data_IF_107391404509
#
_entry.id   IF_107391404509
#
_cell.length_a   1.000
_cell.length_b   1.000
_cell.length_c   1.000
_cell.angle_alpha   90.00
_cell.angle_beta   90.00
_cell.angle_gamma   90.00
#
_symmetry.space_group_name_H-M   'P 1'
#
loop_
_entity.id
_entity.type
_entity.pdbx_description
1 polymer ?
#
# COMPACT_ATOMS: atom_id res chain seq x y z
N UNK A 1 15.56 17.85 8.33
CA UNK A 1 16.01 17.53 7.09
C UNK A 1 17.54 17.35 7.17
N UNK A 2 17.43 16.60 6.02
CA UNK A 2 18.75 15.79 5.65
C UNK A 2 19.40 16.00 4.28
N UNK A 3 20.45 16.51 4.42
CA UNK A 3 20.99 17.25 3.13
C UNK A 3 22.38 16.34 2.66
N UNK A 4 22.38 16.00 1.64
CA UNK A 4 23.68 14.74 1.36
C UNK A 4 24.16 15.37 -0.17
N UNK A 5 25.31 16.46 -0.46
CA UNK A 5 25.91 16.51 -1.59
C UNK A 5 27.01 14.85 -1.86
N UNK A 6 26.73 14.64 -2.88
CA UNK A 6 27.01 13.22 -3.02
C UNK A 6 26.13 12.14 -3.65
N UNK A 7 26.33 10.71 -3.09
CA UNK A 7 25.97 9.79 -3.35
C UNK A 7 25.45 9.23 -2.35
N UNK A 8 24.38 8.42 -1.97
CA UNK A 8 24.07 7.02 -0.68
C UNK A 8 24.02 5.79 -1.41
N UNK A 9 23.95 4.86 -0.24
CA UNK A 9 24.45 3.48 -0.70
C UNK A 9 22.85 3.25 -0.64
N UNK A 10 22.28 1.44 -0.16
CA UNK A 10 21.29 1.00 -0.32
C UNK A 10 20.57 1.66 1.06
N UNK A 11 19.11 1.49 0.86
CA UNK A 11 18.06 1.62 2.42
C UNK A 11 18.00 2.77 2.54
N UNK A 12 18.19 4.06 1.43
CA UNK A 12 18.10 5.29 1.93
C UNK A 12 16.20 5.65 2.36
N UNK A 13 16.29 6.60 2.96
CA UNK A 13 15.03 6.85 3.69
C UNK A 13 14.27 5.34 3.88
N UNK A 14 14.69 4.13 4.53
CA UNK A 14 13.90 3.10 4.89
C UNK A 14 13.29 3.66 6.20
N UNK A 15 11.92 2.75 6.04
CA UNK A 15 10.92 3.65 7.37
C UNK A 15 11.10 4.88 7.39
N UNK A 16 11.03 5.86 6.54
CA UNK A 16 10.70 6.79 6.75
C UNK A 16 9.59 7.62 7.08
N UNK A 17 9.57 8.05 8.38
CA UNK A 17 8.28 8.58 9.63
C UNK A 17 8.09 9.50 9.36
N UNK A 18 8.42 10.45 8.39
CA UNK A 18 8.01 12.07 8.50
C UNK A 18 9.74 12.45 8.21
N UNK A 19 9.81 14.16 8.31
CA UNK A 19 11.41 14.52 8.10
C UNK A 19 11.47 14.81 6.05
N UNK A 20 12.78 15.53 6.02
CA UNK A 20 12.78 15.70 4.47
C UNK A 20 14.18 15.05 4.56
N UNK A 21 14.38 14.28 3.37
CA UNK A 21 15.76 13.39 2.37
C UNK A 21 15.95 14.40 1.35
N UNK A 22 17.22 14.63 1.33
CA UNK A 22 17.89 15.40 0.01
C UNK A 22 18.88 15.01 -0.34
N UNK A 23 18.84 14.24 -1.84
CA UNK A 23 20.45 13.91 -2.12
C UNK A 23 20.87 14.46 -3.25
N UNK A 24 21.78 15.18 -3.33
CA UNK A 24 22.27 15.67 -4.96
C UNK A 24 23.35 15.18 -4.86
N UNK A 25 24.15 15.40 -6.53
CA UNK A 25 25.67 15.27 -6.80
C UNK A 25 26.55 16.04 -6.30
N UNK A 26 27.78 16.25 -6.31
CA UNK A 26 28.64 17.27 -6.01
C UNK A 26 28.41 18.90 -7.61
N UNK A 27 28.57 19.35 -6.55
CA UNK A 27 27.98 21.14 -7.87
C UNK A 27 29.33 21.01 -8.90
N UNK A 28 30.38 19.93 -8.59
CA UNK A 28 31.67 20.67 -9.51
C UNK A 28 31.25 18.95 -10.44
N UNK A 29 30.66 18.53 -10.61
CA UNK A 29 30.35 16.49 -11.12
C UNK A 29 29.85 17.44 -12.45
N UNK A 30 30.53 16.62 -13.46
CA UNK A 30 30.74 17.09 -14.71
C UNK A 30 29.85 15.70 -15.95
N UNK A 31 28.83 15.04 -15.06
CA UNK A 31 28.53 14.18 -15.68
C UNK A 31 26.94 14.47 -15.52
N UNK A 32 26.23 13.90 -16.09
CA UNK A 32 24.45 14.48 -16.36
C UNK A 32 24.00 13.41 -15.03
N UNK A 33 23.03 13.35 -14.29
CA UNK A 33 22.76 13.37 -12.96
C UNK A 33 21.51 12.68 -13.75
N UNK A 34 20.63 12.19 -14.29
CA UNK A 34 19.66 12.12 -14.68
C UNK A 34 19.90 10.99 -15.30
N UNK A 35 21.56 10.20 -15.73
CA UNK A 35 22.10 8.85 -16.47
C UNK A 35 22.56 8.26 -15.10
N UNK A 36 22.84 8.54 -14.37
CA UNK A 36 23.86 7.94 -12.97
C UNK A 36 23.47 7.84 -11.75
N UNK A 37 23.38 6.90 -11.24
CA UNK A 37 23.07 6.07 -9.99
C UNK A 37 23.48 7.28 -8.95
N UNK A 38 22.51 7.71 -7.69
CA UNK A 38 22.80 8.84 -6.84
C UNK A 38 22.76 7.69 -5.43
N UNK A 39 21.20 7.05 -5.23
CA UNK A 39 20.74 6.17 -4.34
C UNK A 39 20.79 4.57 -4.47
N UNK A 40 21.68 4.07 -3.78
CA UNK A 40 21.10 2.37 -4.10
C UNK A 40 20.13 1.79 -4.35
N UNK A 41 19.60 0.14 -4.09
CA UNK A 41 18.60 -0.47 -4.05
C UNK A 41 17.82 -0.18 -2.93
N UNK A 42 16.41 -0.58 -3.14
CA UNK A 42 15.32 -0.82 -1.71
C UNK A 42 15.45 0.54 -0.75
N UNK A 43 15.14 2.11 -1.54
CA UNK A 43 15.23 2.91 -0.76
C UNK A 43 13.55 3.22 -0.38
N UNK A 44 13.62 3.82 0.44
CA UNK A 44 11.94 4.40 1.03
C UNK A 44 11.62 2.90 1.32
N UNK A 45 11.91 1.76 1.59
CA UNK A 45 11.19 0.61 1.78
C UNK A 45 10.52 0.83 2.97
N UNK A 46 8.79 0.77 3.06
CA UNK A 46 8.07 0.97 3.92
C UNK A 46 7.95 2.19 4.91
N UNK A 47 8.23 3.85 4.04
CA UNK A 47 7.94 4.50 4.25
C UNK A 47 6.42 4.88 4.46
N UNK A 48 6.60 5.76 5.54
CA UNK A 48 4.79 5.71 6.10
C UNK A 48 4.73 7.45 6.18
N UNK A 49 5.14 8.43 6.39
CA UNK A 49 5.30 9.41 5.90
C UNK A 49 6.52 10.78 5.22
N UNK A 50 6.69 11.43 5.65
CA UNK A 50 7.72 12.29 4.93
C UNK A 50 7.99 12.89 3.52
N UNK A 51 9.11 13.54 3.15
CA UNK A 51 9.36 14.11 1.94
C UNK A 51 10.89 13.37 1.25
N UNK A 52 11.20 13.22 0.00
CA UNK A 52 12.39 13.09 -0.79
C UNK A 52 12.30 13.46 -1.84
N UNK A 53 14.00 14.32 -1.93
CA UNK A 53 13.85 14.93 -3.06
C UNK A 53 15.37 14.36 -3.56
N UNK A 54 15.86 13.25 -4.66
CA UNK A 54 16.93 12.76 -5.35
C UNK A 54 17.00 13.23 -6.55
N UNK A 55 18.52 13.77 -7.13
CA UNK A 55 18.82 14.44 -8.01
C UNK A 55 19.78 13.19 -9.00
N UNK A 56 19.44 12.59 -9.42
CA UNK A 56 19.18 11.13 -10.16
C UNK A 56 19.01 10.21 -10.80
N UNK A 57 19.69 8.74 -10.85
CA UNK A 57 18.89 7.79 -10.91
C UNK A 57 19.21 6.73 -9.47
N UNK A 58 17.77 6.22 -9.12
CA UNK A 58 17.53 5.74 -8.10
C UNK A 58 17.78 4.10 -8.37
N UNK A 59 18.46 3.46 -7.25
CA UNK A 59 18.16 1.87 -7.53
C UNK A 59 17.45 0.68 -7.66
N UNK A 60 17.13 -0.35 -7.78
CA UNK A 60 16.56 -1.29 -8.25
C UNK A 60 15.22 -1.13 -7.10
N UNK A 61 13.82 -1.43 -7.09
CA UNK A 61 12.85 -1.50 -5.88
C UNK A 61 12.60 -0.54 -5.07
N UNK A 62 12.44 0.93 -5.89
CA UNK A 62 12.33 2.03 -5.13
C UNK A 62 10.91 2.04 -4.46
N UNK A 63 10.66 2.54 -3.37
CA UNK A 63 9.74 2.90 -2.50
C UNK A 63 8.64 1.68 -2.38
N UNK A 64 9.52 0.65 -2.27
CA UNK A 64 8.30 -0.41 -1.98
C UNK A 64 7.93 -0.74 -0.46
N UNK A 65 6.82 -0.58 -0.83
CA UNK A 65 5.43 -0.61 0.75
C UNK A 65 5.74 1.09 1.06
N UNK A 66 5.51 2.32 0.50
CA UNK A 66 5.47 3.39 0.54
C UNK A 66 3.72 3.65 1.27
N UNK A 67 3.45 3.78 2.10
CA UNK A 67 2.29 3.96 2.09
C UNK A 67 1.68 5.64 2.25
N UNK A 68 2.77 6.47 2.82
CA UNK A 68 2.61 8.08 2.72
C UNK A 68 4.10 8.77 2.26
N UNK A 69 5.35 8.34 1.63
CA UNK A 69 6.26 9.37 1.79
C UNK A 69 5.94 10.01 -0.02
N UNK A 70 6.13 11.19 0.44
CA UNK A 70 6.29 11.80 -1.20
C UNK A 70 7.66 12.00 -1.87
N UNK A 71 7.87 11.32 -3.03
CA UNK A 71 9.27 11.20 -3.55
C UNK A 71 9.50 11.88 -4.72
N UNK A 72 10.64 12.81 -5.07
CA UNK A 72 10.55 12.91 -6.47
C UNK A 72 12.17 12.82 -6.64
N UNK A 73 11.95 12.20 -8.03
CA UNK A 73 13.51 11.41 -8.58
C UNK A 73 13.78 11.49 -10.03
N UNK A 74 14.73 11.96 -10.97
CA UNK A 74 15.06 12.10 -11.92
C UNK A 74 14.92 10.85 -12.76
N UNK A 75 14.84 9.74 -12.27
CA UNK A 75 15.52 8.38 -13.13
C UNK A 75 15.26 7.70 -11.58
N UNK A 76 14.56 6.23 -12.26
CA UNK A 76 14.78 5.05 -11.49
C UNK A 76 15.02 3.78 -12.19
N UNK A 77 15.86 2.84 -11.72
CA UNK A 77 16.57 1.81 -12.09
C UNK A 77 15.24 0.23 -12.29
N UNK A 78 15.66 -0.79 -12.40
CA UNK A 78 14.64 -1.73 -13.20
C UNK A 78 14.03 -1.71 -11.97
N UNK A 79 12.56 -2.27 -11.73
CA UNK A 79 11.93 -2.72 -11.18
C UNK A 79 11.13 -2.01 -10.20
N UNK A 80 11.94 -0.56 -9.99
CA UNK A 80 11.43 0.69 -9.48
C UNK A 80 10.76 1.33 -10.00
N UNK A 81 9.56 0.59 -9.49
CA UNK A 81 8.04 0.96 -10.57
C UNK A 81 7.77 0.78 -12.31
N UNK A 82 8.46 -0.37 -12.23
CA UNK A 82 8.56 -0.92 -13.99
C UNK A 82 7.85 -0.19 -14.60
N UNK A 83 8.42 -0.09 -16.11
CA UNK A 83 7.64 0.79 -16.78
C UNK A 83 6.06 0.34 -16.74
N UNK A 84 5.33 1.49 -16.12
CA UNK A 84 3.89 1.16 -15.52
C UNK A 84 3.00 0.71 -16.21
N UNK A 85 3.18 1.08 -17.39
CA UNK A 85 2.50 1.09 -18.30
C UNK A 85 2.25 -0.63 -18.91
N UNK A 86 3.20 -1.35 -18.99
CA UNK A 86 3.03 -2.42 -19.70
C UNK A 86 3.09 -3.61 -18.61
N UNK A 87 3.39 -3.85 -17.15
CA UNK A 87 3.34 -4.18 -16.37
C UNK A 87 2.07 -3.96 -14.84
N UNK A 88 0.99 -2.86 -15.58
CA UNK A 88 -0.23 -2.83 -14.34
C UNK A 88 -0.56 -4.02 -14.80
N UNK A 89 -1.22 -4.13 -13.55
CA UNK A 89 -2.59 -4.73 -13.44
C UNK A 89 -3.94 -4.20 -14.00
N UNK A 90 -4.24 -4.28 -15.26
CA UNK A 90 -5.25 -3.33 -15.82
C UNK A 90 -6.62 -3.62 -14.89
N UNK A 91 -6.63 -4.87 -14.27
CA UNK A 91 -8.23 -4.81 -13.91
C UNK A 91 -7.87 -4.29 -12.40
N UNK A 92 -7.01 -3.59 -11.87
CA UNK A 92 -6.95 -2.95 -10.54
C UNK A 92 -6.86 -1.85 -10.47
N UNK A 93 -6.25 -0.85 -11.80
CA UNK A 93 -5.63 0.25 -11.34
C UNK A 93 -6.23 1.07 -12.75
N UNK A 94 -6.14 2.06 -12.83
CA UNK A 94 -6.45 2.94 -13.95
C UNK A 94 -5.03 3.90 -14.17
N UNK A 95 -5.24 4.42 -15.39
CA UNK A 95 -4.29 5.15 -16.13
C UNK A 95 -5.07 6.51 -16.75
N UNK A 96 -5.19 7.43 -15.46
CA UNK A 96 -5.95 8.56 -16.19
C UNK A 96 -4.90 9.89 -16.54
N UNK A 97 -5.66 10.59 -17.37
CA UNK A 97 -4.80 12.07 -17.56
C UNK A 97 -4.95 12.73 -16.06
N UNK A 98 -3.92 13.55 -15.67
CA UNK A 98 -3.93 14.19 -14.81
C UNK A 98 -4.57 15.51 -14.73
N UNK A 99 -5.51 16.05 -13.54
CA UNK A 99 -6.79 17.15 -13.61
C UNK A 99 -5.74 18.23 -13.26
N UNK A 100 -6.18 19.53 -13.60
CA UNK A 100 -5.79 21.06 -13.31
C UNK A 100 -4.53 21.14 -12.16
N UNK A 101 -5.46 20.66 -11.20
CA UNK A 101 -5.27 20.69 -9.59
C UNK A 101 -3.83 20.20 -9.33
N UNK A 102 -3.77 18.65 -10.09
CA UNK A 102 -2.83 17.80 -9.83
C UNK A 102 -1.56 18.27 -11.02
N UNK A 103 -1.64 19.19 -11.88
CA UNK A 103 -0.33 19.76 -12.60
C UNK A 103 -0.11 21.19 -11.81
N UNK A 104 -0.86 21.59 -11.07
CA UNK A 104 -0.57 22.88 -10.59
C UNK A 104 0.39 21.88 -9.30
N UNK A 105 -0.15 21.16 -8.76
CA UNK A 105 0.96 20.24 -7.84
C UNK A 105 2.12 19.78 -7.58
N UNK A 106 1.91 18.96 -9.02
CA UNK A 106 3.44 18.37 -9.72
C UNK A 106 4.24 19.37 -9.85
N UNK A 107 3.97 20.92 -10.71
CA UNK A 107 4.77 21.67 -11.11
C UNK A 107 5.26 22.46 -9.87
N UNK A 108 4.52 22.38 -8.78
CA UNK A 108 5.19 23.25 -7.55
C UNK A 108 5.99 21.85 -6.80
N UNK A 109 5.79 20.70 -6.98
CA UNK A 109 6.80 20.12 -6.83
C UNK A 109 8.04 20.16 -7.16
N UNK A 110 8.14 20.34 -8.39
CA UNK A 110 9.15 20.30 -9.12
C UNK A 110 9.63 21.56 -9.04
N UNK A 111 8.94 22.83 -8.77
CA UNK A 111 9.98 23.76 -8.24
C UNK A 111 10.83 24.16 -7.20
N UNK A 112 10.05 23.43 -6.06
CA UNK A 112 10.61 23.00 -5.40
C UNK A 112 11.95 21.88 -5.41
N UNK A 113 11.53 20.84 -6.07
CA UNK A 113 13.14 20.13 -6.36
C UNK A 113 14.02 20.83 -6.72
N UNK A 114 14.26 21.77 -8.03
CA UNK A 114 15.14 22.36 -8.33
C UNK A 114 15.21 23.07 -7.57
N UNK A 115 14.67 24.33 -6.36
CA UNK A 115 15.45 24.81 -5.33
C UNK A 115 16.14 24.39 -4.30
N UNK A 116 15.85 23.10 -4.38
CA UNK A 116 16.58 22.14 -3.35
C UNK A 116 17.89 21.14 -3.64
N UNK A 117 17.84 21.29 -5.08
CA UNK A 117 18.76 20.29 -5.66
C UNK A 117 19.34 21.07 -6.45
N UNK A 118 19.42 21.68 -7.21
CA UNK A 118 19.61 22.82 -8.27
C UNK A 118 19.49 22.02 -9.71
N UNK A 119 18.82 20.93 -10.17
CA UNK A 119 18.33 19.91 -11.62
C UNK A 119 18.61 20.97 -12.43
N UNK A 120 19.13 20.31 -13.48
CA UNK A 120 19.21 20.87 -14.68
C UNK A 120 17.73 20.51 -15.37
N UNK A 121 17.68 19.10 -15.28
CA UNK A 121 16.47 18.60 -15.90
C UNK A 121 15.16 19.05 -15.57
N UNK A 122 14.97 19.11 -14.01
CA UNK A 122 13.92 19.80 -13.46
C UNK A 122 13.74 21.07 -13.88
N UNK A 123 14.67 21.95 -14.35
CA UNK A 123 14.92 23.40 -14.84
C UNK A 123 14.14 23.34 -16.42
N UNK A 124 14.62 22.30 -17.26
CA UNK A 124 14.29 22.12 -18.93
C UNK A 124 12.87 21.44 -18.39
N UNK A 125 12.41 21.31 -17.81
CA UNK A 125 11.04 20.75 -17.87
C UNK A 125 10.04 21.46 -17.64
N UNK A 126 10.52 22.97 -16.75
CA UNK A 126 9.98 24.12 -15.77
C UNK A 126 9.59 25.09 -17.18
N UNK A 127 10.70 24.82 -17.90
CA UNK A 127 10.78 25.65 -19.44
C UNK A 127 9.88 25.31 -20.19
N UNK A 128 10.30 23.99 -20.71
CA UNK A 128 9.11 23.12 -22.04
C UNK A 128 7.65 22.62 -21.28
N UNK A 129 7.23 23.30 -20.28
CA UNK A 129 5.95 22.74 -19.41
C UNK A 129 4.62 22.27 -20.23
N UNK A 130 4.63 23.10 -21.65
CA UNK A 130 3.65 23.00 -22.80
C UNK A 130 3.73 21.19 -23.40
N UNK A 131 4.69 20.74 -23.56
CA UNK A 131 4.90 19.23 -23.98
C UNK A 131 5.04 18.77 -22.70
N UNK A 132 5.86 18.52 -21.80
CA UNK A 132 6.21 17.74 -20.80
C UNK A 132 4.74 17.23 -19.87
N UNK A 133 4.00 17.41 -19.82
CA UNK A 133 3.03 17.71 -18.85
C UNK A 133 1.77 16.96 -19.52
N UNK A 134 1.90 16.70 -20.68
CA UNK A 134 1.50 15.51 -21.52
C UNK A 134 1.89 13.75 -21.18
N UNK A 135 3.16 14.14 -20.91
CA UNK A 135 3.95 12.55 -20.63
C UNK A 135 2.97 12.73 -19.14
N UNK A 136 2.60 13.18 -18.33
CA UNK A 136 1.94 12.87 -16.94
C UNK A 136 1.37 12.08 -17.22
N UNK A 137 1.42 10.70 -16.56
CA UNK A 137 0.49 9.60 -15.78
C UNK A 137 -0.20 9.70 -14.39
N UNK A 138 -1.76 10.03 -14.49
CA UNK A 138 -2.38 9.91 -13.25
C UNK A 138 -2.57 7.87 -12.74
N UNK A 139 -2.01 7.69 -11.94
CA UNK A 139 -2.44 6.06 -11.66
C UNK A 139 -2.87 6.20 -10.45
N UNK A 140 -3.89 5.67 -10.26
CA UNK A 140 -5.22 5.30 -9.59
C UNK A 140 -5.60 4.06 -9.22
N UNK A 141 -5.89 3.21 -8.18
CA UNK A 141 -7.04 2.07 -8.21
C UNK A 141 -7.95 2.13 -7.89
N UNK A 142 -9.01 1.65 -8.62
CA UNK A 142 -10.24 1.29 -9.33
C UNK A 142 -11.00 1.59 -8.58
N UNK A 143 -10.66 0.40 -7.33
CA UNK A 143 -11.61 0.76 -5.46
C UNK A 143 -11.36 1.47 -5.03
N UNK A 144 -10.48 2.30 -5.21
CA UNK A 144 -10.21 3.62 -4.28
C UNK A 144 -11.26 4.83 -4.83
N UNK A 145 -11.25 4.73 -6.88
CA UNK A 145 -11.87 6.10 -7.25
C UNK A 145 -13.28 5.37 -6.83
N UNK A 146 -13.88 4.58 -6.99
CA UNK A 146 -15.20 3.97 -6.39
C UNK A 146 -15.54 4.63 -5.35
N UNK A 147 -14.58 4.31 -4.00
CA UNK A 147 -15.13 5.07 -3.13
C UNK A 147 -14.97 6.42 -2.96
N UNK A 148 -14.23 6.87 -3.79
CA UNK A 148 -13.97 8.79 -3.99
C UNK A 148 -15.24 8.77 -4.39
N UNK A 149 -15.78 8.60 -5.45
CA UNK A 149 -17.17 9.02 -6.17
C UNK A 149 -18.12 8.85 -4.92
N UNK A 150 -18.41 7.86 -4.23
CA UNK A 150 -19.30 7.69 -3.62
C UNK A 150 -19.48 9.08 -2.21
N UNK A 151 -18.30 8.72 -1.80
CA UNK A 151 -18.13 9.80 -0.60
C UNK A 151 -18.53 11.17 -1.44
N UNK A 152 -18.67 11.72 -2.44
CA UNK A 152 -18.23 13.35 -3.30
C UNK A 152 -20.07 12.90 -3.30
N UNK A 153 -20.78 11.92 -3.96
CA UNK A 153 -22.09 12.07 -4.28
C UNK A 153 -22.75 11.96 -2.56
N UNK A 154 -22.32 11.13 -1.12
CA UNK A 154 -22.86 11.18 -0.10
C UNK A 154 -22.69 12.76 0.46
N UNK A 155 -21.84 13.23 0.49
CA UNK A 155 -21.62 14.69 0.64
C UNK A 155 -22.81 15.77 -0.11
N UNK A 156 -22.60 15.22 -1.49
CA UNK A 156 -23.85 15.91 -2.35
C UNK A 156 -25.26 16.28 -1.53
N UNK A 157 -25.54 15.08 -1.38
CA UNK A 157 -26.64 14.37 -1.42
C UNK A 157 -27.53 15.50 0.05
N UNK A 158 -25.65 14.99 1.30
CA UNK A 158 -26.09 15.63 2.68
C UNK A 158 -26.18 17.19 2.65
N UNK A 159 -25.17 17.95 1.39
CA UNK A 159 -25.79 19.15 1.13
C UNK A 159 -27.15 19.44 0.73
N UNK A 160 -27.17 18.91 -0.18
CA UNK A 160 -28.90 19.19 -0.72
C UNK A 160 -30.23 19.12 0.24
N UNK A 161 -29.70 17.81 1.36
CA UNK A 161 -30.87 18.14 2.10
C UNK A 161 -30.57 19.20 3.31
N UNK A 162 -29.60 19.44 3.69
CA UNK A 162 -29.24 20.91 4.65
C UNK A 162 -29.83 22.09 3.89
N UNK A 163 -29.31 22.31 2.57
CA UNK A 163 -30.36 23.34 1.85
C UNK A 163 -31.96 23.19 1.57
N UNK A 164 -32.29 22.22 1.68
CA UNK A 164 -33.53 21.86 1.92
C UNK A 164 -34.11 22.15 2.98
N UNK A 165 -33.46 22.12 4.33
CA UNK A 165 -34.04 22.01 5.40
C UNK A 165 -33.66 23.96 5.68
N UNK A 166 -32.82 24.24 5.40
CA UNK A 166 -32.72 25.73 5.46
C UNK A 166 -33.52 26.56 5.14
N UNK A 167 -34.40 26.19 4.00
CA UNK A 167 -35.39 26.76 3.29
C UNK A 167 -36.44 26.48 3.62
N UNK A 168 -36.76 25.89 4.50
CA UNK A 168 -38.14 24.88 4.82
C UNK A 168 -38.09 25.90 6.79
N UNK A 169 -36.74 26.36 7.49
CA UNK A 169 -36.32 27.17 8.28
C UNK A 169 -36.69 28.56 8.01
N UNK A 170 -36.15 29.18 6.84
CA UNK A 170 -36.73 30.28 6.73
C UNK A 170 -37.86 30.86 6.38
N UNK A 171 -39.00 30.10 5.96
CA UNK A 171 -40.35 30.13 6.04
C UNK A 171 -41.10 30.18 6.87
N UNK A 172 -39.87 29.75 8.37
CA UNK A 172 -41.20 29.37 9.78
C UNK A 172 -40.33 30.72 10.60
N UNK A 173 -39.42 31.86 10.19
CA UNK A 173 -39.67 33.34 10.82
C UNK A 173 -40.93 34.19 10.89
N UNK A 174 -42.06 34.03 10.10
CA UNK A 174 -43.03 34.84 9.85
C UNK A 174 -44.38 34.46 10.02
N UNK A 175 -44.56 33.43 11.00
CA UNK A 175 -45.56 33.24 10.84
C UNK A 175 -45.85 33.17 12.50
N UNK A 176 -46.83 33.64 13.47
CA UNK A 176 -46.90 33.56 14.91
C UNK A 176 -47.81 32.55 15.19
N UNK A 177 -46.89 31.67 16.58
CA UNK A 177 -47.30 30.66 16.89
C UNK A 177 -48.59 30.69 17.68
N UNK A 178 -49.98 30.41 16.64
CA UNK A 178 -50.92 30.35 17.28
C UNK A 178 -51.04 29.03 18.15
N UNK A 179 -50.72 28.99 19.41
CA UNK A 179 -50.71 28.00 20.67
C UNK A 179 -52.11 27.72 20.86
N UNK A 180 -52.88 26.63 19.98
CA UNK A 180 -53.81 25.93 20.19
C UNK A 180 -53.10 24.36 21.15
N UNK A 181 -53.64 24.60 22.31
CA UNK A 181 -53.99 24.06 23.32
C UNK A 181 -55.08 22.61 23.01
N UNK A 182 -54.41 21.77 22.21
CA UNK A 182 -54.91 20.43 22.18
C UNK A 182 -54.72 19.55 23.19
N UNK A 183 -55.53 19.52 24.30
CA UNK A 183 -55.35 19.09 25.30
C UNK A 183 -55.76 17.07 25.21
N UNK A 184 -54.80 16.71 24.92
CA UNK A 184 -54.64 15.48 24.50
C UNK A 184 -53.56 14.51 24.71
N UNK A 185 -52.73 14.32 26.11
CA UNK A 185 -51.26 13.66 25.99
C UNK A 185 -52.16 12.36 26.49
N UNK A 186 -52.61 11.53 25.40
CA UNK A 186 -52.42 9.92 25.39
C UNK A 186 -50.95 9.37 24.83
N UNK A 187 -50.02 9.65 26.08
CA UNK A 187 -49.10 8.42 26.47
C UNK A 187 -49.71 7.30 26.35
N UNK A 188 -49.61 6.31 25.38
CA UNK A 188 -50.15 5.44 25.01
C UNK A 188 -48.86 4.59 26.18
N UNK A 189 -48.76 3.53 27.19
CA UNK A 189 -47.80 2.71 27.96
C UNK A 189 -47.06 1.95 26.68
N UNK A 190 -46.66 2.60 25.63
CA UNK A 190 -46.46 0.96 24.53
C UNK A 190 -45.14 0.93 25.71
N UNK A 191 -45.58 -0.83 26.12
CA UNK A 191 -44.65 -1.66 26.33
C UNK A 191 -43.13 -1.65 26.22
N UNK A 192 -42.53 -0.83 26.72
CA UNK A 192 -40.75 -0.89 26.99
C UNK A 192 -40.23 -2.24 26.91
N UNK A 193 -40.38 -3.45 26.00
CA UNK A 193 -39.54 -4.60 25.90
C UNK A 193 -38.08 -4.41 26.51
N UNK A 194 -37.99 -4.28 27.82
CA UNK A 194 -36.64 -4.57 28.24
C UNK A 194 -36.18 -5.91 27.34
N UNK A 195 -35.44 -6.12 26.65
CA UNK A 195 -34.27 -6.29 25.90
C UNK A 195 -33.36 -6.77 27.19
N UNK A 196 -33.55 -7.56 27.85
CA UNK A 196 -32.09 -8.40 28.57
C UNK A 196 -31.49 -8.12 27.92
N UNK A 197 -30.30 -7.25 28.70
CA UNK A 197 -28.83 -7.54 28.30
C UNK A 197 -28.37 -8.89 29.13
N UNK A 198 -28.62 -9.91 27.80
CA UNK A 198 -28.08 -11.30 28.01
C UNK A 198 -27.03 -11.50 27.64
N UNK A 199 -25.78 -11.32 28.85
CA UNK A 199 -24.91 -12.13 28.69
C UNK A 199 -23.74 -12.00 28.03
N UNK A 200 -22.56 -11.29 28.28
CA UNK A 200 -21.66 -12.05 27.78
C UNK A 200 -21.58 -13.09 26.77
N UNK A 201 -21.69 -13.15 25.89
CA UNK A 201 -20.90 -14.13 25.17
C UNK A 201 -19.46 -14.12 24.97
N UNK A 202 -18.86 -15.19 25.64
CA UNK A 202 -17.06 -15.32 25.19
C UNK A 202 -17.18 -15.54 23.81
N UNK A 203 -16.43 -14.74 23.36
CA UNK A 203 -15.90 -15.04 21.50
C UNK A 203 -15.27 -16.55 21.91
N UNK A 204 -15.69 -17.80 21.56
CA UNK A 204 -15.37 -18.87 21.18
C UNK A 204 -14.78 -18.86 20.00
N UNK A 205 -13.38 -18.53 19.46
CA UNK A 205 -12.69 -18.52 18.57
C UNK A 205 -13.25 -20.52 17.78
N UNK A 206 -13.99 -20.31 17.11
CA UNK A 206 -14.87 -21.61 16.16
C UNK A 206 -13.67 -21.05 14.89
N UNK A 207 -13.05 -22.08 14.80
CA UNK A 207 -12.48 -22.37 13.84
C UNK A 207 -13.05 -22.03 12.37
N UNK A 208 -13.34 -21.14 11.75
CA UNK A 208 -14.05 -21.01 10.79
C UNK A 208 -12.86 -21.37 9.43
N UNK A 209 -13.12 -22.98 9.53
CA UNK A 209 -12.52 -23.72 8.41
C UNK A 209 -13.31 -22.33 7.31
N UNK A 210 -12.35 -21.49 6.31
CA UNK A 210 -12.86 -21.18 5.18
C UNK A 210 -13.27 -21.82 4.56
N UNK A 211 -14.60 -22.20 3.72
CA UNK A 211 -14.85 -23.29 2.55
C UNK A 211 -14.45 -22.20 1.53
N UNK A 212 -13.64 -22.47 0.55
CA UNK A 212 -13.44 -22.25 -0.83
C UNK A 212 -14.85 -22.00 -1.47
N UNK A 213 -15.34 -20.63 -2.08
CA UNK A 213 -16.42 -20.67 -2.38
C UNK A 213 -16.00 -20.97 -3.81
N UNK A 214 -15.99 -22.19 -3.99
CA UNK A 214 -15.36 -23.09 -5.42
C UNK A 214 -17.45 -23.42 -6.75
N UNK A 215 -17.77 -21.75 -6.68
CA UNK A 215 -18.72 -21.59 -7.30
C UNK A 215 -18.28 -21.22 -8.56
N UNK A 216 -18.10 -21.65 -9.82
CA UNK A 216 -17.44 -21.34 -10.73
C UNK A 216 -18.68 -20.35 -11.67
N UNK A 217 -18.08 -19.31 -12.26
CA UNK A 217 -18.71 -17.80 -12.38
C UNK A 217 -18.84 -18.55 -13.66
N UNK A 218 -20.50 -18.08 -13.82
CA UNK A 218 -21.43 -18.33 -15.21
C UNK A 218 -20.63 -18.29 -16.41
N UNK A 219 -19.75 -17.91 -16.97
CA UNK A 219 -18.33 -17.38 -18.03
C UNK A 219 -18.12 -18.98 -18.12
N UNK A 220 -17.80 -19.47 -17.10
CA UNK A 220 -16.64 -20.77 -17.17
C UNK A 220 -17.83 -21.92 -17.97
N UNK A 221 -18.85 -21.93 -18.31
CA UNK A 221 -20.44 -22.94 -17.97
C UNK A 221 -20.29 -23.05 -19.72
N UNK A 222 -20.35 -21.52 -20.69
CA UNK A 222 -20.34 -21.67 -22.12
C UNK A 222 -19.43 -23.14 -22.76
N UNK A 223 -20.04 -24.08 -22.81
CA UNK A 223 -19.35 -24.73 -23.82
C UNK A 223 -19.50 -26.19 -23.16
N UNK A 224 -20.60 -26.65 -22.77
CA UNK A 224 -20.72 -27.85 -22.03
C UNK A 224 -22.15 -28.51 -21.76
N UNK A 225 -22.42 -29.06 -23.15
CA UNK A 225 -24.27 -29.36 -23.62
C UNK A 225 -24.89 -29.90 -22.71
N UNK A 226 -23.96 -31.30 -21.71
CA UNK A 226 -24.94 -31.84 -20.67
C UNK A 226 -24.54 -32.06 -19.70
N UNK A 227 -25.13 -32.36 -18.30
CA UNK A 227 -24.86 -32.41 -16.96
C UNK A 227 -23.70 -33.74 -16.36
N UNK A 228 -24.13 -34.48 -17.49
CA UNK A 228 -23.11 -36.35 -17.24
C UNK A 228 -21.27 -35.95 -17.58
N UNK A 229 -21.07 -35.24 -18.25
CA UNK A 229 -19.53 -34.73 -18.87
C UNK A 229 -18.99 -33.48 -17.41
N UNK A 230 -19.54 -33.17 -17.51
CA UNK A 230 -18.97 -32.63 -15.63
C UNK A 230 -19.07 -32.79 -14.69
N UNK A 231 -19.28 -34.36 -14.33
CA UNK A 231 -19.24 -35.33 -13.90
C UNK A 231 -17.82 -36.43 -13.73
N UNK A 232 -18.13 -36.52 -15.23
CA UNK A 232 -16.56 -37.40 -15.77
C UNK A 232 -15.75 -36.25 -15.76
N UNK A 233 -15.47 -35.70 -15.95
CA UNK A 233 -14.20 -34.41 -15.71
C UNK A 233 -13.52 -33.97 -14.44
N UNK A 234 -15.10 -34.36 -13.49
CA UNK A 234 -14.10 -34.18 -11.95
C UNK A 234 -13.69 -35.24 -11.32
N UNK A 235 -14.30 -36.62 -11.96
CA UNK A 235 -13.54 -38.23 -11.50
C UNK A 235 -12.28 -38.19 -11.95
N UNK A 236 -12.33 -37.36 -13.38
CA UNK A 236 -11.01 -37.89 -14.09
C UNK A 236 -9.47 -37.07 -13.48
N UNK A 237 -10.02 -35.98 -12.27
CA UNK A 237 -9.23 -34.91 -11.90
C UNK A 237 -8.65 -35.31 -10.87
N UNK A 238 -9.76 -36.22 -10.35
CA UNK A 238 -9.23 -36.76 -8.95
C UNK A 238 -8.41 -37.59 -9.01
N UNK A 239 -7.57 -38.33 -10.16
CA UNK A 239 -6.94 -39.64 -10.46
C UNK A 239 -5.95 -38.72 -11.00
N UNK A 240 -5.63 -38.13 -11.50
CA UNK A 240 -4.31 -37.06 -12.31
C UNK A 240 -3.69 -35.81 -11.08
N UNK A 241 -3.77 -36.09 -9.67
CA UNK A 241 -2.62 -35.72 -9.05
C UNK A 241 -1.46 -36.61 -9.07
N UNK A 242 -0.98 -36.49 -10.38
CA UNK A 242 0.09 -36.50 -10.29
C UNK A 242 1.78 -35.92 -9.45
N UNK A 243 1.56 -37.07 -8.54
CA UNK A 243 2.86 -36.05 -7.23
C UNK A 243 4.15 -36.39 -8.30
N UNK A 244 4.60 -35.12 -8.48
CA UNK A 244 5.77 -34.75 -8.99
C UNK A 244 7.10 -35.86 -7.91
N UNK A 245 8.15 -36.54 -8.35
CA UNK A 245 8.73 -37.31 -7.64
C UNK A 245 9.62 -36.19 -6.80
N UNK A 246 9.51 -34.89 -6.88
CA UNK A 246 10.61 -33.97 -6.12
C UNK A 246 9.60 -33.39 -5.33
N UNK A 247 8.42 -34.07 -4.90
CA UNK A 247 8.08 -33.27 -3.71
C UNK A 247 8.07 -34.22 -2.58
N UNK A 248 8.24 -35.54 -2.50
CA UNK A 248 8.46 -36.53 -1.00
C UNK A 248 9.49 -36.67 -0.66
N UNK A 249 10.99 -35.85 -1.45
CA UNK A 249 12.51 -35.48 -0.73
C UNK A 249 12.69 -34.65 0.22
N UNK A 250 11.39 -33.63 0.05
CA UNK A 250 11.94 -32.19 0.69
C UNK A 250 11.05 -31.91 1.86
N UNK A 251 10.40 -33.25 2.37
CA UNK A 251 9.66 -33.47 3.98
C UNK A 251 9.77 -34.28 4.94
N UNK A 252 11.22 -34.49 4.71
CA UNK A 252 11.96 -35.86 5.19
C UNK A 252 13.18 -35.74 6.29
N UNK A 253 13.17 -34.46 6.38
CA UNK A 253 14.21 -33.61 7.79
C UNK A 253 12.99 -32.93 8.72
N UNK A 254 13.47 -33.45 9.91
CA UNK A 254 13.19 -33.01 11.01
C UNK A 254 11.72 -32.70 11.16
N UNK A 255 11.03 -32.55 11.61
CA UNK A 255 9.91 -32.89 12.72
C UNK A 255 10.45 -32.98 13.60
N UNK A 256 11.10 -32.14 14.17
CA UNK A 256 11.35 -32.02 15.41
C UNK A 256 10.56 -31.18 16.09
N UNK A 257 9.36 -31.65 16.80
CA UNK A 257 8.13 -30.99 17.64
C UNK A 257 9.09 -29.98 18.45
N UNK A 258 8.54 -28.99 18.52
CA UNK A 258 8.61 -27.40 19.80
C UNK A 258 9.26 -28.47 20.69
N UNK A 259 10.46 -27.83 21.46
CA UNK A 259 11.16 -28.56 22.65
C UNK A 259 11.01 -27.23 23.61
N UNK A 260 10.35 -27.80 24.80
CA UNK A 260 10.35 -26.84 26.00
C UNK A 260 11.30 -26.16 26.07
N UNK A 261 10.99 -24.75 27.07
CA UNK A 261 11.76 -23.51 27.29
C UNK A 261 12.85 -23.93 28.29
N UNK A 262 12.53 -24.97 28.64
CA UNK A 262 13.55 -25.33 29.85
C UNK A 262 14.78 -26.45 29.69
N UNK A 263 14.14 -27.14 28.45
CA UNK A 263 15.73 -28.02 27.84
C UNK A 263 16.58 -26.85 26.90
N UNK A 264 16.24 -25.70 26.06
CA UNK A 264 16.71 -24.79 25.20
C UNK A 264 17.52 -23.81 26.67
N UNK A 265 17.39 -23.80 27.57
CA UNK A 265 18.72 -23.16 28.96
C UNK A 265 19.66 -24.36 28.72
N UNK A 266 19.85 -25.36 27.89
CA UNK A 266 21.04 -26.24 28.61
C UNK A 266 21.86 -26.77 26.85
N UNK A 267 21.03 -25.94 26.05
CA UNK A 267 21.93 -26.24 24.30
C UNK A 267 22.50 -24.99 24.59
N UNK A 268 23.09 -24.32 25.16
CA UNK A 268 24.22 -23.21 25.31
C UNK A 268 25.62 -23.94 25.14
N UNK A 269 25.40 -25.54 25.93
CA UNK A 269 26.62 -26.07 26.06
C UNK A 269 26.55 -27.26 24.31
N UNK A 270 25.82 -27.43 23.78
CA UNK A 270 25.87 -27.98 22.41
C UNK A 270 26.48 -27.06 21.40
N UNK A 271 26.24 -25.84 21.38
CA UNK A 271 26.65 -24.82 20.88
C UNK A 271 28.06 -25.01 20.42
N UNK A 272 28.78 -25.30 21.88
CA UNK A 272 30.46 -25.08 21.93
C UNK A 272 31.26 -26.05 21.93
N UNK A 273 30.35 -27.88 21.71
CA UNK A 273 30.91 -29.01 21.64
C UNK A 273 31.41 -29.41 20.37
N UNK A 274 31.17 -28.68 19.18
CA UNK A 274 31.86 -28.91 18.12
C UNK A 274 32.99 -28.51 17.77
N UNK A 275 33.63 -29.96 17.20
CA UNK A 275 35.14 -29.38 16.94
C UNK A 275 35.23 -28.40 16.02
N UNK A 276 34.28 -28.64 15.14
CA UNK A 276 33.83 -27.61 13.51
C UNK A 276 34.33 -26.60 13.91
N UNK A 277 33.49 -25.90 15.24
CA UNK A 277 33.25 -24.61 15.33
C UNK A 277 34.45 -23.56 16.15
N UNK A 278 35.41 -24.70 16.79
CA UNK A 278 36.24 -24.02 17.36
C UNK A 278 37.70 -23.81 16.54
N UNK A 279 37.79 -24.71 15.59
CA UNK A 279 38.65 -24.22 14.28
C UNK A 279 38.38 -22.68 13.27
N UNK A 280 37.07 -22.84 13.18
CA UNK A 280 37.15 -21.32 12.59
C UNK A 280 36.61 -19.96 13.63
N UNK A 281 36.79 -19.89 14.42
CA UNK A 281 37.15 -18.72 15.65
C UNK A 281 38.52 -17.82 15.38
N UNK A 282 38.75 -17.39 14.66
CA UNK A 282 39.49 -16.40 14.23
C UNK A 282 39.09 -15.26 15.26
N UNK A 283 40.28 -14.94 16.26
CA UNK A 283 40.59 -13.94 16.93
C UNK A 283 41.23 -12.25 16.44
N UNK A 284 39.90 -12.03 16.36
CA UNK A 284 40.67 -10.56 16.04
C UNK A 284 41.09 -9.66 17.06
N UNK A 285 42.14 -9.76 17.07
CA UNK A 285 42.77 -8.83 18.18
C UNK A 285 42.76 -7.55 17.93
N UNK A 286 42.14 -6.54 18.16
CA UNK A 286 42.33 -5.14 17.98
C UNK A 286 43.75 -4.40 18.54
N UNK A 287 44.59 -4.34 17.83
CA UNK A 287 46.07 -3.73 17.97
C UNK A 287 45.34 -2.24 18.35
N UNK A 288 45.99 -1.57 19.30
CA UNK A 288 45.74 -0.63 19.88
C UNK A 288 47.29 -0.70 20.07
N UNK A 289 47.84 0.54 18.93
CA UNK A 289 48.65 1.22 19.20
C UNK A 289 48.49 2.99 20.12
#
# INVERSE_FOLDING_TARGET
>A
TVELEGDANDYVGKCLSGGTIIVYPPKKAVFKSEENSIIGNVALYGATSGECWFRGVAGERFAVRNSGCTAVVEAVGDHACDPFTSRINDATVDLDTPDEDDLVFIRDRIKKFVQLTGSELGQRILDDWQTEHAKIVKIFPKDYKRVLKEQEEEKKRLAEEKEAADKENGDMEGRPRERALSMDMQIAPTLIHKKKLAAKKKLSISQRKRKLSRNPRPQDIAGFEDEEDVQEAIEDNEEEGAKSDNDEELLSDDEKLYRAPEERLKDWDEVYDFESVRSNIREQAARFD
#
